data_IF_358768751249
#
_entry.id   IF_358768751249
#
_cell.length_a   1.000
_cell.length_b   1.000
_cell.length_c   1.000
_cell.angle_alpha   90.00
_cell.angle_beta   90.00
_cell.angle_gamma   90.00
#
_symmetry.space_group_name_H-M   'P 1'
#
loop_
_entity.id
_entity.type
_entity.pdbx_description
1 polymer ?
#
# COMPACT_ATOMS: atom_id res chain seq x y z
N UNK A 1 -2.08 57.96 -0.41
CA UNK A 1 -0.77 56.96 -0.17
C UNK A 1 -0.64 56.34 1.27
N UNK A 2 -1.39 56.94 2.07
CA UNK A 2 -1.51 55.84 3.88
C UNK A 2 -2.45 55.43 3.71
N UNK A 3 -3.84 55.30 3.74
CA UNK A 3 -4.75 54.56 3.51
C UNK A 3 -4.21 52.98 2.45
N UNK A 4 -3.46 53.27 1.79
CA UNK A 4 -2.46 51.90 0.90
C UNK A 4 -1.58 51.31 2.18
N UNK A 5 -0.90 51.74 2.56
CA UNK A 5 -0.45 51.44 3.07
C UNK A 5 -0.65 50.56 4.83
N UNK A 6 -1.61 51.29 5.35
CA UNK A 6 -2.89 50.57 6.16
C UNK A 6 -3.08 49.11 6.01
N UNK A 7 -3.77 49.46 4.65
CA UNK A 7 -4.87 48.19 4.12
C UNK A 7 -3.17 46.89 3.76
N UNK A 8 -2.18 47.12 3.04
CA UNK A 8 -1.00 46.56 3.23
C UNK A 8 -0.49 45.73 4.32
N UNK A 9 -0.81 46.93 5.41
CA UNK A 9 -0.37 46.42 6.65
C UNK A 9 -1.27 45.30 7.76
N UNK A 10 -2.75 45.47 7.05
CA UNK A 10 -3.59 44.71 7.52
C UNK A 10 -3.85 43.29 6.59
N UNK A 11 -3.46 43.30 5.82
CA UNK A 11 -3.68 42.16 4.71
C UNK A 11 -2.36 41.37 5.20
N UNK A 12 -1.11 41.51 5.39
CA UNK A 12 -0.13 40.78 6.15
C UNK A 12 -0.33 40.32 7.56
N UNK A 13 -1.18 41.29 8.09
CA UNK A 13 -1.50 40.83 9.51
C UNK A 13 -2.15 39.62 9.41
N UNK A 14 -2.97 40.14 8.45
CA UNK A 14 -4.10 39.07 8.35
C UNK A 14 -3.60 37.05 8.05
N UNK A 15 -2.70 37.41 6.84
CA UNK A 15 -1.66 36.01 7.00
C UNK A 15 -0.98 35.72 7.89
N UNK A 16 -0.28 36.99 8.21
CA UNK A 16 0.49 36.01 9.65
C UNK A 16 -0.33 35.26 10.37
N UNK A 17 -1.57 35.58 11.07
CA UNK A 17 -2.63 35.00 11.52
C UNK A 17 -3.09 33.68 11.54
N UNK A 18 -3.66 33.77 9.80
CA UNK A 18 -3.94 32.65 9.17
C UNK A 18 -2.50 31.71 9.06
N UNK A 19 -1.07 32.31 9.27
CA UNK A 19 -0.14 31.24 9.02
C UNK A 19 0.08 30.66 10.16
N UNK A 20 -0.06 31.76 11.28
CA UNK A 20 -0.15 31.07 12.89
C UNK A 20 -1.42 29.75 13.34
N UNK A 21 -2.77 30.31 12.97
CA UNK A 21 -3.49 29.47 13.06
C UNK A 21 -3.15 27.87 12.36
N UNK A 22 -2.65 27.73 10.97
CA UNK A 22 -2.67 26.65 10.59
C UNK A 22 -1.31 25.74 10.96
N UNK A 23 -0.31 26.71 11.17
CA UNK A 23 0.69 26.13 12.13
C UNK A 23 0.37 24.81 13.51
N UNK A 24 -0.56 26.25 14.35
CA UNK A 24 -1.36 25.74 15.24
C UNK A 24 -1.88 24.23 15.11
N UNK A 25 -2.92 24.51 13.55
CA UNK A 25 -4.06 23.01 13.66
C UNK A 25 -3.19 21.80 13.01
N UNK A 26 -2.20 22.07 12.24
CA UNK A 26 -1.12 21.31 12.20
C UNK A 26 0.15 20.37 12.92
N UNK A 27 -0.09 20.72 14.36
CA UNK A 27 0.32 19.93 15.34
C UNK A 27 -0.72 18.89 16.27
N UNK A 28 -1.91 19.15 15.27
CA UNK A 28 -2.84 18.20 15.92
C UNK A 28 -3.33 16.96 15.44
N UNK A 29 -3.58 15.92 16.18
CA UNK A 29 -3.64 14.52 14.74
C UNK A 29 -5.33 14.60 13.71
N UNK A 30 -5.72 15.27 14.67
CA UNK A 30 -7.17 15.53 13.18
C UNK A 30 -6.84 16.47 12.22
N UNK A 31 -6.40 17.32 12.42
CA UNK A 31 -5.78 18.18 11.53
C UNK A 31 -4.74 18.14 10.55
N UNK A 32 -3.83 17.93 11.14
CA UNK A 32 -2.59 17.34 10.18
C UNK A 32 -2.74 16.65 9.31
N UNK A 33 -1.90 16.73 8.22
CA UNK A 33 -1.68 16.26 6.63
C UNK A 33 -0.37 15.74 6.64
N UNK A 34 -0.37 15.14 5.53
CA UNK A 34 0.93 14.49 5.62
C UNK A 34 1.98 15.13 5.67
N UNK A 35 3.33 14.94 5.70
CA UNK A 35 4.48 14.97 6.40
C UNK A 35 4.33 16.08 8.05
N UNK A 36 3.47 16.53 8.01
CA UNK A 36 2.38 17.24 9.83
C UNK A 36 2.32 16.32 10.10
N UNK A 37 1.33 15.45 9.70
CA UNK A 37 0.71 14.30 10.67
C UNK A 37 1.99 13.25 10.73
N UNK A 38 2.81 13.32 10.08
CA UNK A 38 3.95 12.08 10.35
C UNK A 38 4.59 12.23 11.21
N UNK A 39 5.04 13.48 11.10
CA UNK A 39 5.71 14.01 12.39
C UNK A 39 4.97 14.44 13.42
N UNK A 40 3.42 14.44 13.76
CA UNK A 40 2.44 14.42 15.27
C UNK A 40 2.22 12.74 15.09
N UNK A 41 2.37 12.03 14.92
CA UNK A 41 1.90 10.58 14.98
C UNK A 41 3.53 9.78 15.00
N UNK A 42 5.10 10.34 14.54
CA UNK A 42 6.13 9.31 14.90
C UNK A 42 6.20 10.38 16.74
N UNK A 43 5.95 11.26 16.80
CA UNK A 43 6.22 11.73 18.38
C UNK A 43 5.29 11.56 19.13
N UNK A 44 3.87 11.76 18.81
CA UNK A 44 3.06 11.40 20.15
C UNK A 44 2.49 10.05 20.08
N UNK A 45 2.82 9.19 19.11
CA UNK A 45 1.60 7.75 19.12
C UNK A 45 3.39 6.96 18.57
N UNK A 46 4.28 7.42 18.35
CA UNK A 46 5.80 5.99 18.26
C UNK A 46 5.29 5.24 17.10
N UNK A 47 4.69 5.39 16.19
CA UNK A 47 4.26 4.83 14.65
C UNK A 47 4.98 5.87 13.61
N UNK A 48 5.04 5.14 12.36
CA UNK A 48 5.44 5.72 11.14
C UNK A 48 4.55 5.41 10.44
N UNK A 49 4.33 6.54 9.14
CA UNK A 49 3.27 5.93 7.79
C UNK A 49 3.74 4.59 6.91
N UNK A 50 2.70 3.43 7.12
CA UNK A 50 3.34 2.40 6.31
C UNK A 50 3.67 2.59 4.78
N UNK A 51 4.30 2.28 4.35
CA UNK A 51 5.38 2.68 2.63
C UNK A 51 4.58 1.43 2.14
N UNK A 52 4.05 2.21 0.36
CA UNK A 52 3.58 1.58 -0.29
C UNK A 52 4.66 0.38 -0.78
N UNK A 53 3.74 -0.81 -1.49
CA UNK A 53 4.50 -1.66 -1.78
C UNK A 53 4.51 -1.66 -3.56
N UNK A 54 5.41 -1.66 -4.34
CA UNK A 54 5.76 -1.59 -5.62
C UNK A 54 5.32 -2.67 -6.56
N UNK A 55 4.20 -3.14 -7.42
CA UNK A 55 3.85 -3.68 -7.85
C UNK A 55 4.74 -4.61 -8.59
N UNK A 56 4.80 -6.04 -8.65
CA UNK A 56 5.87 -6.81 -9.57
C UNK A 56 4.74 -7.60 -11.00
N UNK A 57 5.61 -8.03 -12.03
CA UNK A 57 5.33 -8.93 -13.06
C UNK A 57 6.32 -9.33 -13.55
N UNK A 58 5.76 -10.99 -13.91
CA UNK A 58 6.79 -12.12 -14.51
C UNK A 58 7.05 -11.53 -15.80
N UNK A 59 8.41 -11.27 -16.11
CA UNK A 59 8.90 -11.29 -17.53
C UNK A 59 10.27 -12.40 -17.84
N UNK A 60 9.43 -12.82 -19.68
CA UNK A 60 10.68 -13.61 -20.07
C UNK A 60 11.74 -13.26 -21.23
N UNK A 61 13.00 -13.20 -20.89
CA UNK A 61 13.95 -12.87 -21.54
C UNK A 61 14.47 -14.17 -22.49
N UNK A 62 14.96 -13.75 -23.85
CA UNK A 62 15.25 -14.46 -24.85
C UNK A 62 16.31 -13.98 -25.22
N UNK A 63 17.53 -14.84 -25.55
CA UNK A 63 18.93 -14.65 -26.25
C UNK A 63 18.40 -14.81 -27.91
N UNK A 64 19.45 -14.12 -28.62
CA UNK A 64 19.18 -13.95 -30.48
C UNK A 64 20.02 -15.44 -30.69
N UNK A 65 20.96 -15.87 -29.53
CA UNK A 65 21.67 -17.22 -30.36
C UNK A 65 21.73 -18.46 -28.87
N UNK A 66 22.36 -19.60 -28.78
CA UNK A 66 22.39 -20.48 -28.05
C UNK A 66 23.69 -20.08 -27.77
N UNK A 67 23.78 -19.99 -26.58
CA UNK A 67 25.46 -19.40 -26.12
C UNK A 67 26.20 -20.78 -25.31
N UNK A 68 27.54 -20.98 -25.45
CA UNK A 68 28.19 -22.18 -24.32
C UNK A 68 28.80 -21.24 -23.39
N UNK A 69 28.15 -20.32 -22.90
CA UNK A 69 28.42 -19.53 -21.33
C UNK A 69 26.95 -19.16 -21.08
N UNK A 70 27.09 -18.95 -19.12
CA UNK A 70 26.24 -18.31 -19.44
C UNK A 70 25.89 -17.11 -18.77
N UNK A 71 24.68 -16.30 -19.42
CA UNK A 71 24.86 -14.92 -19.32
C UNK A 71 23.76 -14.47 -18.10
N UNK A 72 24.29 -13.30 -17.87
CA UNK A 72 24.00 -13.04 -16.34
C UNK A 72 22.94 -11.25 -16.71
N UNK A 73 21.57 -10.96 -16.02
CA UNK A 73 21.06 -9.98 -16.44
C UNK A 73 21.44 -9.60 -14.65
N UNK A 74 21.52 -8.86 -14.77
CA UNK A 74 21.99 -7.72 -13.30
C UNK A 74 20.79 -7.30 -12.81
N UNK A 75 20.37 -7.96 -11.52
CA UNK A 75 19.50 -6.65 -10.63
C UNK A 75 19.49 -5.50 -11.54
N UNK A 76 18.48 -5.05 -11.02
CA UNK A 76 18.54 -3.53 -11.22
C UNK A 76 18.43 -2.80 -12.41
N UNK A 77 18.55 -3.84 -13.57
CA UNK A 77 18.15 -3.44 -14.97
C UNK A 77 16.83 -2.93 -15.19
N UNK A 78 17.00 -1.97 -15.86
CA UNK A 78 15.83 -1.09 -15.74
C UNK A 78 15.38 -0.75 -17.38
N UNK A 79 13.70 -1.19 -17.46
CA UNK A 79 12.90 -1.19 -18.45
C UNK A 79 11.84 -0.61 -18.81
N UNK A 80 11.44 -0.20 -19.73
CA UNK A 80 10.34 1.32 -19.83
C UNK A 80 9.57 0.55 -20.94
N UNK A 81 8.36 1.48 -21.22
CA UNK A 81 6.98 1.76 -22.31
C UNK A 81 7.68 2.51 -23.03
N UNK A 82 6.31 2.61 -23.63
CA UNK A 82 6.32 4.38 -24.83
C UNK A 82 5.65 5.49 -23.55
N UNK A 83 4.59 4.74 -22.75
CA UNK A 83 5.03 6.04 -22.03
C UNK A 83 5.13 6.41 -20.80
N UNK A 84 6.82 5.86 -20.91
CA UNK A 84 7.53 6.45 -19.66
C UNK A 84 7.12 5.59 -18.16
N UNK A 85 6.67 4.29 -18.53
CA UNK A 85 6.73 4.08 -17.02
C UNK A 85 8.11 3.44 -16.80
N UNK A 86 8.69 2.92 -15.79
CA UNK A 86 10.01 2.44 -15.60
C UNK A 86 9.84 1.07 -14.67
N UNK A 87 10.26 0.06 -15.15
CA UNK A 87 10.05 -1.12 -13.88
C UNK A 87 11.67 -1.77 -13.97
N UNK A 88 12.42 -2.27 -12.41
CA UNK A 88 13.70 -3.06 -12.42
C UNK A 88 13.29 -4.16 -12.28
N UNK A 89 14.43 -4.83 -12.60
CA UNK A 89 14.15 -6.16 -12.36
C UNK A 89 14.67 -6.77 -11.15
N UNK A 90 13.83 -7.30 -10.18
CA UNK A 90 14.18 -7.13 -8.64
C UNK A 90 15.01 -8.30 -8.25
N UNK A 91 15.65 -9.32 -9.53
CA UNK A 91 16.81 -10.17 -8.78
C UNK A 91 17.23 -10.56 -10.22
N UNK A 92 18.85 -11.17 -9.72
CA UNK A 92 19.34 -11.35 -11.07
C UNK A 92 18.64 -12.69 -11.49
N UNK A 93 19.16 -12.58 -12.64
CA UNK A 93 18.69 -14.00 -13.90
C UNK A 93 19.96 -14.34 -14.44
N UNK A 94 19.81 -15.73 -14.55
CA UNK A 94 21.10 -16.65 -15.36
C UNK A 94 20.31 -17.30 -16.09
N UNK A 95 20.97 -16.77 -17.90
CA UNK A 95 20.15 -17.71 -18.55
C UNK A 95 20.99 -18.73 -18.63
N UNK A 96 21.32 -19.82 -18.37
CA UNK A 96 22.45 -20.94 -18.50
C UNK A 96 22.59 -21.30 -19.71
N UNK A 97 24.01 -22.00 -19.99
CA UNK A 97 24.81 -21.94 -21.36
C UNK A 97 23.66 -23.08 -21.95
N UNK A 98 23.69 -23.42 -23.11
CA UNK A 98 22.83 -24.18 -24.11
C UNK A 98 20.91 -23.99 -23.82
N UNK A 99 21.23 -23.03 -22.80
CA UNK A 99 19.41 -22.34 -23.10
C UNK A 99 19.00 -20.82 -23.52
N UNK A 100 17.57 -20.87 -24.32
CA UNK A 100 18.00 -19.42 -24.90
C UNK A 100 16.42 -18.84 -24.08
N UNK A 101 16.48 -19.33 -22.97
CA UNK A 101 15.40 -18.40 -22.16
C UNK A 101 15.89 -18.70 -20.60
N UNK A 102 14.95 -17.13 -20.15
CA UNK A 102 14.98 -17.20 -17.91
C UNK A 102 13.64 -16.85 -17.76
N UNK A 103 13.10 -17.00 -16.98
CA UNK A 103 11.90 -16.07 -16.20
C UNK A 103 12.70 -15.28 -15.21
N UNK A 104 12.54 -13.84 -15.59
CA UNK A 104 12.54 -13.04 -13.76
C UNK A 104 11.09 -12.01 -13.38
N UNK A 105 11.76 -11.07 -12.86
CA UNK A 105 10.87 -10.40 -11.97
C UNK A 105 11.21 -9.40 -11.85
N UNK A 106 10.00 -8.47 -12.90
CA UNK A 106 10.01 -7.08 -12.46
C UNK A 106 9.55 -6.71 -11.43
N UNK A 107 9.81 -5.21 -11.18
CA UNK A 107 9.38 -4.45 -10.26
C UNK A 107 9.25 -3.02 -10.48
N UNK A 108 7.84 -2.46 -10.68
CA UNK A 108 7.34 -1.02 -11.08
C UNK A 108 7.98 0.32 -10.10
N UNK A 109 8.30 1.06 -10.60
CA UNK A 109 8.81 2.05 -10.00
C UNK A 109 7.72 3.19 -9.48
N UNK A 110 6.72 2.17 -9.29
CA UNK A 110 5.24 3.19 -8.73
C UNK A 110 4.50 1.96 -7.45
N UNK A 111 4.39 3.32 -6.19
CA UNK A 111 3.77 2.38 -5.16
C UNK A 111 2.00 2.39 -5.42
N UNK A 112 1.73 1.71 -6.14
CA UNK A 112 0.47 1.59 -6.74
C UNK A 112 -0.37 0.04 -6.62
N UNK A 113 -1.61 -0.65 -6.36
CA UNK A 113 -1.96 -1.93 -6.31
C UNK A 113 -1.86 -2.69 -7.72
N UNK A 114 -1.97 -1.82 -8.19
CA UNK A 114 -1.95 -2.88 -9.85
C UNK A 114 -1.70 -2.10 -11.16
N UNK A 115 -1.13 -2.34 -12.19
CA UNK A 115 -1.06 -1.56 -13.39
C UNK A 115 -1.31 -2.22 -14.49
N UNK A 116 -2.39 -1.96 -15.84
CA UNK A 116 -2.28 -2.33 -16.80
C UNK A 116 -1.49 -2.19 -17.89
N UNK A 117 -0.10 -2.52 -17.88
CA UNK A 117 1.30 -1.62 -18.28
C UNK A 117 1.92 -2.93 -18.65
N UNK A 118 2.98 -2.79 -19.55
CA UNK A 118 3.75 -3.77 -20.31
C UNK A 118 5.29 -3.10 -20.33
N UNK A 119 6.11 -3.23 -19.91
CA UNK A 119 8.19 -2.09 -19.61
C UNK A 119 8.73 -3.57 -20.66
N UNK A 120 8.69 -3.20 -21.99
CA UNK A 120 9.32 -4.84 -22.70
C UNK A 120 10.60 -4.11 -23.49
N UNK A 121 10.63 -2.64 -23.03
CA UNK A 121 12.09 -1.66 -23.98
C UNK A 121 12.88 -1.65 -22.96
N UNK A 122 14.20 -2.25 -23.13
CA UNK A 122 15.26 -2.04 -22.52
C UNK A 122 16.07 -0.86 -22.62
N UNK A 123 16.42 -0.45 -21.25
CA UNK A 123 16.96 0.80 -21.13
C UNK A 123 18.59 0.68 -20.63
N UNK A 124 18.51 -0.37 -20.05
CA UNK A 124 19.44 -0.88 -19.76
C UNK A 124 20.27 -2.07 -20.30
N UNK A 125 21.69 -1.67 -21.49
CA UNK A 125 22.36 -2.22 -22.52
C UNK A 125 22.40 -3.42 -21.98
N UNK A 126 21.84 -4.60 -22.27
CA UNK A 126 22.27 -6.45 -22.22
C UNK A 126 22.34 -6.80 -23.42
N UNK A 127 23.98 -7.34 -23.58
CA UNK A 127 24.54 -7.81 -24.61
C UNK A 127 23.94 -9.55 -25.01
N UNK A 128 23.18 -9.82 -25.86
CA UNK A 128 22.62 -11.24 -26.54
C UNK A 128 20.96 -11.13 -26.05
N UNK A 129 20.72 -10.13 -25.50
CA UNK A 129 19.14 -10.20 -25.13
C UNK A 129 18.45 -9.58 -26.25
N UNK A 130 17.70 -10.63 -27.34
CA UNK A 130 16.97 -10.01 -28.39
C UNK A 130 15.89 -9.79 -28.32
N UNK A 131 14.90 -10.56 -27.02
CA UNK A 131 13.45 -10.14 -27.13
C UNK A 131 13.26 -10.36 -25.49
N UNK A 132 12.25 -9.27 -24.75
CA UNK A 132 12.16 -9.38 -23.47
C UNK A 132 9.94 -9.55 -23.84
N UNK A 133 9.97 -10.25 -23.26
CA UNK A 133 8.02 -10.37 -23.27
C UNK A 133 7.88 -10.41 -21.79
N UNK A 134 6.86 -9.51 -21.43
CA UNK A 134 6.20 -9.49 -19.98
C UNK A 134 5.09 -10.22 -19.92
N UNK A 135 5.23 -11.11 -19.30
CA UNK A 135 3.77 -12.29 -19.60
C UNK A 135 2.44 -11.78 -18.47
N UNK A 136 2.44 -11.27 -17.64
CA UNK A 136 1.52 -10.64 -17.15
C UNK A 136 1.26 -9.53 -16.79
N UNK A 137 0.85 -8.36 -16.09
CA UNK A 137 0.68 -7.01 -15.95
C UNK A 137 1.14 -7.24 -14.42
N UNK A 138 1.74 -5.69 -13.95
CA UNK A 138 2.21 -5.53 -12.62
C UNK A 138 0.73 -5.66 -11.83
N UNK A 139 1.07 -6.66 -10.56
CA UNK A 139 0.02 -6.53 -9.49
C UNK A 139 0.86 -6.45 -8.14
N UNK A 140 0.28 -6.99 -7.09
CA UNK A 140 0.21 -7.65 -5.95
C UNK A 140 1.18 -6.15 -5.02
N UNK A 141 1.21 -4.87 -5.73
CA UNK A 141 1.44 -3.55 -4.63
C UNK A 141 0.47 -2.98 -4.34
N UNK A 142 0.91 -1.92 -3.32
CA UNK A 142 -0.15 -1.36 -2.36
C UNK A 142 0.06 0.23 -2.72
N UNK A 143 -0.46 1.19 -2.13
CA UNK A 143 -0.30 2.66 -2.18
C UNK A 143 0.24 3.21 -0.88
N UNK A 144 1.12 4.18 -0.46
CA UNK A 144 1.16 4.21 1.14
C UNK A 144 -0.21 4.99 1.76
N UNK A 145 0.01 4.37 3.01
CA UNK A 145 -0.78 4.50 4.03
C UNK A 145 -1.61 5.76 3.76
N UNK A 146 -2.68 5.79 3.16
CA UNK A 146 -3.19 7.32 3.64
C UNK A 146 -3.33 8.08 4.62
N UNK A 147 -3.65 9.83 4.87
CA UNK A 147 -3.85 10.46 5.99
C UNK A 147 -4.79 9.78 6.98
N UNK A 148 -6.16 9.57 6.34
CA UNK A 148 -7.07 8.71 7.09
C UNK A 148 -6.76 7.72 7.87
N UNK A 149 -6.27 6.52 6.80
CA UNK A 149 -5.92 5.13 7.37
C UNK A 149 -5.05 5.28 8.72
N UNK A 150 -4.13 5.99 8.32
CA UNK A 150 -2.87 6.42 9.59
C UNK A 150 -3.00 7.19 11.06
N UNK A 151 -4.01 7.94 11.03
CA UNK A 151 -4.79 8.93 12.21
C UNK A 151 -5.71 7.23 12.69
N UNK A 152 -6.31 6.58 11.83
CA UNK A 152 -7.07 5.61 12.22
C UNK A 152 -6.20 4.69 13.46
N UNK A 153 -5.12 4.56 12.68
CA UNK A 153 -4.34 3.71 13.36
C UNK A 153 -3.55 4.21 14.23
N UNK A 154 -3.14 5.16 14.03
CA UNK A 154 -2.36 6.47 15.16
C UNK A 154 -3.61 6.25 16.95
N UNK A 155 -4.37 6.88 16.80
CA UNK A 155 -5.97 6.21 17.64
C UNK A 155 -5.55 4.84 18.21
N UNK A 156 -5.50 3.83 17.18
CA UNK A 156 -5.53 2.58 17.41
C UNK A 156 -4.39 1.71 18.38
N UNK A 157 -3.64 2.75 18.28
CA UNK A 157 -1.73 2.59 18.61
C UNK A 157 -1.97 2.34 19.93
N UNK A 158 -2.74 2.61 20.97
CA UNK A 158 -2.84 2.80 22.18
C UNK A 158 -3.12 1.57 22.58
N UNK A 159 -3.78 0.59 21.93
CA UNK A 159 -3.93 -0.76 22.27
C UNK A 159 -2.94 -1.87 21.81
N UNK A 160 -2.00 -0.98 21.16
CA UNK A 160 -0.45 -2.36 21.32
C UNK A 160 0.18 -2.64 22.35
N UNK A 161 -0.16 -1.85 23.26
CA UNK A 161 0.36 -2.34 24.90
C UNK A 161 -0.38 -3.16 26.02
N UNK A 162 -1.91 -3.51 24.90
CA UNK A 162 -2.62 -4.71 25.77
C UNK A 162 -1.84 -6.37 25.52
N UNK A 163 -1.70 -6.76 26.75
CA UNK A 163 -1.16 -8.29 26.45
C UNK A 163 -2.22 -8.84 26.81
N UNK A 164 -3.14 -8.47 27.47
CA UNK A 164 -5.00 -9.30 27.60
C UNK A 164 -5.43 -9.89 26.01
N UNK A 165 -5.08 -9.46 25.00
CA UNK A 165 -5.29 -10.61 24.06
C UNK A 165 -6.63 -9.24 23.24
N UNK A 166 -6.42 -8.40 23.23
CA UNK A 166 -8.07 -7.52 23.28
C UNK A 166 -8.07 -7.41 21.73
N UNK A 167 -9.50 -7.67 21.06
CA UNK A 167 -9.72 -7.31 19.57
C UNK A 167 -9.10 -5.93 18.95
N UNK A 168 -8.94 -5.34 19.87
CA UNK A 168 -8.41 -3.83 19.21
C UNK A 168 -6.87 -4.19 19.06
N UNK A 169 -6.57 -4.35 19.98
CA UNK A 169 -4.85 -5.13 19.81
C UNK A 169 -4.82 -5.72 18.68
N UNK A 170 -5.43 -6.80 18.28
CA UNK A 170 -4.78 -7.77 17.11
C UNK A 170 -5.66 -6.80 15.81
N UNK A 171 -6.09 -6.14 16.16
CA UNK A 171 -6.85 -5.20 14.66
C UNK A 171 -5.56 -4.35 14.70
N UNK A 172 -5.28 -3.51 15.56
CA UNK A 172 -3.36 -2.57 15.06
C UNK A 172 -2.62 -3.55 14.82
N UNK A 173 -2.47 -4.80 15.23
CA UNK A 173 -1.01 -4.97 15.17
C UNK A 173 -1.43 -5.57 13.54
N UNK A 174 -2.14 -6.57 13.32
CA UNK A 174 -2.82 -6.81 12.13
C UNK A 174 -2.70 -5.95 11.16
N UNK A 175 -3.23 -4.34 10.66
CA UNK A 175 -2.83 -3.09 10.14
C UNK A 175 -1.79 -2.85 10.30
N UNK A 176 -1.10 -3.20 11.27
CA UNK A 176 0.42 -2.54 11.20
C UNK A 176 1.80 -3.05 10.26
N UNK A 177 0.96 -4.55 10.26
CA UNK A 177 1.70 -5.82 9.24
C UNK A 177 2.38 -5.25 7.62
N UNK A 178 1.34 -5.02 7.30
CA UNK A 178 1.50 -4.35 5.91
C UNK A 178 0.54 -3.57 5.16
N UNK A 179 0.92 -2.48 4.33
CA UNK A 179 -0.04 -1.43 3.89
C UNK A 179 -1.40 -2.30 2.85
N UNK A 180 -0.88 -3.39 2.23
CA UNK A 180 -1.81 -4.19 1.49
C UNK A 180 -2.81 -4.54 2.36
N UNK A 181 -3.51 -4.62 3.64
CA UNK A 181 -4.09 -4.91 4.15
C UNK A 181 -4.99 -3.51 4.30
N UNK A 182 -6.19 -3.82 3.82
CA UNK A 182 -7.32 -2.53 3.96
C UNK A 182 -8.49 -2.76 5.08
N UNK A 183 -8.41 -3.58 5.66
CA UNK A 183 -9.70 -4.06 6.54
C UNK A 183 -9.26 -5.76 7.49
N UNK A 184 -9.77 -5.45 8.67
CA UNK A 184 -9.12 -6.62 9.60
C UNK A 184 -10.72 -6.41 10.53
N UNK A 185 -10.83 -8.41 10.78
CA UNK A 185 -11.95 -8.42 12.03
C UNK A 185 -11.34 -9.27 12.94
N UNK A 186 -10.89 -9.04 14.32
CA UNK A 186 -10.88 -10.19 14.71
C UNK A 186 -12.16 -10.85 16.05
N UNK A 187 -11.84 -11.97 15.65
CA UNK A 187 -13.13 -12.60 16.49
C UNK A 187 -12.43 -13.94 17.47
N UNK A 188 -13.33 -14.15 18.68
CA UNK A 188 -13.06 -15.40 19.24
C UNK A 188 -13.62 -16.43 18.70
N UNK A 189 -12.60 -17.25 18.43
CA UNK A 189 -12.74 -19.12 18.45
C UNK A 189 -12.90 -19.53 19.21
N UNK A 190 -13.15 -19.54 20.09
CA UNK A 190 -13.04 -20.51 21.66
C UNK A 190 -11.68 -20.31 22.83
N UNK A 191 -11.84 -20.85 23.53
CA UNK A 191 -10.68 -20.76 24.79
C UNK A 191 -8.93 -20.76 23.93
N UNK A 192 -8.62 -19.23 24.49
CA UNK A 192 -7.41 -19.49 23.56
C UNK A 192 -6.91 -19.45 21.58
N UNK A 193 -7.93 -19.03 21.48
CA UNK A 193 -8.24 -18.76 19.65
C UNK A 193 -8.44 -17.93 19.20
N UNK A 194 -8.13 -17.34 18.52
CA UNK A 194 -8.17 -16.44 17.67
C UNK A 194 -8.77 -16.46 16.08
N UNK A 195 -9.46 -15.87 15.85
CA UNK A 195 -9.77 -15.55 14.47
C UNK A 195 -9.53 -14.44 13.52
N UNK A 196 -8.64 -13.90 12.95
CA UNK A 196 -8.51 -12.98 12.43
C UNK A 196 -8.71 -12.97 10.42
N UNK A 197 -9.72 -12.05 10.58
CA UNK A 197 -10.34 -11.73 9.04
C UNK A 197 -9.53 -10.61 8.54
N UNK A 198 -8.75 -10.89 7.58
CA UNK A 198 -8.19 -9.59 6.73
C UNK A 198 -9.07 -9.58 5.18
N UNK A 199 -9.13 -7.92 5.11
CA UNK A 199 -9.43 -8.19 4.04
C UNK A 199 -7.63 -7.26 3.01
N UNK A 200 -7.85 -7.97 1.76
CA UNK A 200 -6.42 -8.17 0.28
C UNK A 200 -6.53 -8.61 -0.33
N UNK A 201 -6.34 -7.99 -1.59
CA UNK A 201 -6.46 -8.63 -2.88
C UNK A 201 -5.20 -9.74 -3.14
N UNK A 202 -4.08 -9.48 -1.97
CA UNK A 202 -2.60 -10.52 -2.00
C UNK A 202 -3.15 -11.38 -1.01
N UNK A 203 -3.30 -12.76 -1.44
CA UNK A 203 -3.07 -13.40 -0.47
C UNK A 203 -1.77 -14.15 0.29
N UNK A 204 -0.36 -13.37 -0.48
CA UNK A 204 0.78 -13.26 0.42
C UNK A 204 0.34 -12.82 1.97
N UNK A 205 -0.65 -12.07 1.66
CA UNK A 205 -0.89 -10.90 3.36
C UNK A 205 -1.37 -11.52 3.89
N UNK A 206 -1.76 -12.57 4.04
CA UNK A 206 -2.24 -14.26 5.31
C UNK A 206 -1.16 -14.43 5.65
N UNK A 207 -0.11 -14.76 5.02
CA UNK A 207 1.47 -14.99 5.43
C UNK A 207 2.07 -14.11 6.38
N UNK A 208 2.34 -13.01 5.70
CA UNK A 208 2.72 -11.64 6.44
C UNK A 208 2.29 -11.30 7.55
N UNK A 209 1.02 -11.26 7.70
CA UNK A 209 0.08 -10.78 8.82
C UNK A 209 0.18 -11.92 9.82
N UNK A 210 0.23 -13.11 9.73
CA UNK A 210 0.50 -14.34 10.74
C UNK A 210 1.41 -14.68 10.75
N UNK A 211 2.56 -14.30 10.16
CA UNK A 211 4.17 -14.01 10.52
C UNK A 211 3.84 -13.15 11.97
N UNK A 212 3.32 -11.91 11.09
CA UNK A 212 3.71 -10.48 12.16
C UNK A 212 2.98 -10.84 13.63
N UNK A 213 1.59 -11.49 13.11
CA UNK A 213 1.06 -11.52 14.80
C UNK A 213 1.64 -12.34 15.55
N UNK A 214 2.17 -13.83 14.86
CA UNK A 214 3.29 -15.42 15.68
C UNK A 214 4.17 -14.60 16.34
N UNK A 215 4.83 -13.44 16.65
CA UNK A 215 5.98 -12.98 17.41
C UNK A 215 5.40 -12.47 18.66
N UNK A 216 6.11 -13.29 19.68
CA UNK A 216 6.01 -13.27 21.13
C UNK A 216 5.65 -11.50 21.98
N UNK A 217 6.44 -10.78 21.40
CA UNK A 217 5.87 -9.51 21.74
C UNK A 217 4.62 -9.19 21.78
N UNK A 218 3.96 -9.34 20.62
CA UNK A 218 2.48 -9.12 20.22
C UNK A 218 1.05 -9.78 20.53
N UNK A 219 1.73 -11.02 20.77
CA UNK A 219 0.01 -12.37 21.36
C UNK A 219 0.50 -12.76 22.96
N UNK A 220 -0.43 -13.14 23.61
CA UNK A 220 -0.67 -13.50 24.96
C UNK A 220 -0.02 -14.92 24.37
N UNK A 221 0.65 -15.33 25.16
CA UNK A 221 1.57 -16.84 24.94
C UNK A 221 0.57 -18.16 24.96
N UNK A 222 -1.22 -17.80 25.16
CA UNK A 222 -2.09 -18.70 25.31
C UNK A 222 -2.66 -18.88 23.80
N UNK A 223 -2.65 -17.85 23.22
CA UNK A 223 -3.40 -17.46 21.90
C UNK A 223 -2.87 -18.10 20.91
N UNK A 224 -3.61 -18.76 20.20
CA UNK A 224 -3.26 -19.55 18.76
C UNK A 224 -4.09 -18.54 18.11
N UNK A 225 -3.67 -18.01 16.95
CA UNK A 225 -3.91 -17.11 15.91
C UNK A 225 -3.96 -17.55 14.80
N UNK A 226 -5.09 -17.84 14.47
CA UNK A 226 -5.35 -18.02 12.16
C UNK A 226 -5.59 -17.01 11.53
N UNK A 227 -5.53 -16.65 10.93
CA UNK A 227 -5.07 -15.69 9.64
C UNK A 227 -5.89 -16.08 8.47
N UNK A 228 -6.95 -15.62 7.59
CA UNK A 228 -7.70 -15.87 6.88
C UNK A 228 -8.16 -14.34 5.77
N UNK A 229 -8.40 -15.03 4.74
CA UNK A 229 -9.02 -13.82 3.93
C UNK A 229 -10.03 -13.61 4.21
N UNK A 230 -10.90 -12.55 3.80
CA UNK A 230 -12.15 -12.06 3.61
C UNK A 230 -12.78 -13.00 2.33
N UNK A 231 -14.05 -13.57 2.48
CA UNK A 231 -14.58 -14.13 1.12
C UNK A 231 -15.84 -13.07 0.72
N UNK A 232 -15.46 -12.82 -0.45
CA UNK A 232 -16.09 -11.87 -1.27
C UNK A 232 -17.70 -12.63 -1.51
N UNK A 233 -18.79 -11.59 -1.15
CA UNK A 233 -20.14 -12.45 -1.26
C UNK A 233 -21.01 -11.09 -2.33
N UNK A 234 -21.23 -11.81 -2.77
CA UNK A 234 -22.43 -10.73 -3.81
C UNK A 234 -23.54 -10.50 -3.33
N UNK A 235 -24.44 -9.77 -3.36
CA UNK A 235 -25.92 -9.40 -3.01
C UNK A 235 -26.17 -8.26 -3.92
N UNK A 236 -27.61 -8.73 -4.21
CA UNK A 236 -28.25 -8.17 -4.95
C UNK A 236 -29.56 -7.30 -4.06
N UNK A 237 -29.51 -5.88 -4.33
CA UNK A 237 -30.80 -5.11 -3.68
C UNK A 237 -31.56 -4.89 -4.79
N UNK A 238 -32.52 -5.45 -3.73
CA UNK A 238 -33.71 -4.67 -4.79
C UNK A 238 -34.54 -4.13 -4.13
N UNK A 239 -34.66 -2.52 -4.18
CA UNK A 239 -35.26 -1.73 -3.78
C UNK A 239 -36.81 -0.69 -4.58
N UNK A 240 -37.73 -0.89 -4.05
CA UNK A 240 -38.88 0.01 -4.45
C UNK A 240 -38.94 1.23 -3.73
N UNK A 241 -38.87 2.16 -4.26
CA UNK A 241 -39.01 4.05 -3.84
C UNK A 241 -40.07 4.18 -4.38
N UNK A 242 -41.15 4.45 -2.46
CA UNK A 242 -41.96 5.85 -2.97
C UNK A 242 -42.01 7.13 -3.15
N UNK A 243 -41.80 7.95 -3.90
CA UNK A 243 -41.94 9.38 -4.08
C UNK A 243 -43.11 9.48 -3.57
N UNK A 244 -43.22 10.61 -2.92
CA UNK A 244 -44.05 11.81 -2.17
C UNK A 244 -44.32 12.75 -3.32
N UNK A 245 -43.31 13.28 -4.39
CA UNK A 245 -43.64 14.10 -5.37
C UNK A 245 -42.70 13.54 -6.45
N UNK A 246 -43.37 13.15 -7.68
CA UNK A 246 -42.92 13.15 -8.64
C UNK A 246 -42.01 14.26 -9.53
N UNK A 247 -41.75 15.43 -9.17
CA UNK A 247 -41.13 16.25 -9.51
C UNK A 247 -39.49 16.10 -9.15
N UNK A 248 -39.71 15.07 -7.87
CA UNK A 248 -38.00 14.95 -7.69
C UNK A 248 -37.61 13.82 -8.30
N UNK A 249 -38.39 12.69 -8.98
CA UNK A 249 -37.84 11.60 -9.62
C UNK A 249 -36.39 11.71 -10.56
N UNK A 250 -36.06 12.82 -11.07
CA UNK A 250 -35.14 12.40 -11.94
C UNK A 250 -33.49 13.10 -11.15
N UNK A 251 -33.68 13.49 -9.74
CA UNK A 251 -32.62 13.62 -9.02
C UNK A 251 -31.80 11.82 -7.99
N UNK A 252 -33.00 11.22 -8.47
CA UNK A 252 -32.62 10.18 -7.85
C UNK A 252 -32.10 8.67 -9.00
N UNK A 253 -32.20 9.22 -10.11
CA UNK A 253 -32.13 8.28 -10.92
C UNK A 253 -30.56 7.88 -11.34
#
# INVERSE_FOLDING_TARGET
>A
PFKAILEALAYREMIIRARINESIKATYLHYAKGSDLDNVVANGYLIERLKGVKPTAKVEFELNTLLTYDVIIPKGAIFSNEKADLATLKEEVVIKKGQSKAQGILELDEFIQSKESKTEFLQTPLPFVAKIKQLEYFSGGASEESDEALRERAVMSVHRFSTAGSEKGYIYHALSASAKVASIKALNNGAGKVRVIIKSEDELSVDVVKEYLSADERRPLTDEVNVELAKKREFIVDAKLLLLELSRANEIS
#
